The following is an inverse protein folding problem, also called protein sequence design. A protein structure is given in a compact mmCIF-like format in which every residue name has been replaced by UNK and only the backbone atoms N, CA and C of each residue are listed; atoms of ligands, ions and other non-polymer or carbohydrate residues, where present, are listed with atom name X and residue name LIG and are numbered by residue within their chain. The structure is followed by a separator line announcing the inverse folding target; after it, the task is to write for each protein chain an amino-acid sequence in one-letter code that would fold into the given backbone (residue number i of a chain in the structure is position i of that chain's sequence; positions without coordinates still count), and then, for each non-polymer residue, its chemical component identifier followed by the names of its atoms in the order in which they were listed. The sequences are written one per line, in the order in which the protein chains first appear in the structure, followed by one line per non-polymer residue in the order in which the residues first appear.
data_IF_380893961080
#
_entry.id   IF_380893961080
#
_cell.length_a   1.000
_cell.length_b   1.000
_cell.length_c   1.000
_cell.angle_alpha   90.00
_cell.angle_beta   90.00
_cell.angle_gamma   90.00
#
_symmetry.space_group_name_H-M   'P 1'
#
loop_
_entity.id
_entity.type
_entity.pdbx_description
1 polymer ?
2 non-polymer ?
3 non-polymer ?
4 non-polymer ?
5 water ?
#
# COMPACT_ATOMS: atom_id res chain seq x y z
N UNK A 1 18.93 -0.39 -24.58
CA UNK A 1 19.71 0.29 -23.51
C UNK A 1 18.97 1.51 -22.98
N UNK A 2 19.70 2.41 -22.30
CA UNK A 2 19.10 3.57 -21.63
C UNK A 2 18.35 4.47 -22.63
N UNK A 3 18.94 4.72 -23.80
CA UNK A 3 18.35 5.60 -24.81
C UNK A 3 17.04 5.03 -25.33
N UNK A 4 17.01 3.72 -25.58
CA UNK A 4 15.79 3.03 -25.99
C UNK A 4 14.71 3.10 -24.90
N UNK A 5 15.12 2.91 -23.64
CA UNK A 5 14.20 3.01 -22.51
C UNK A 5 13.50 4.37 -22.48
N UNK A 6 14.26 5.43 -22.75
CA UNK A 6 13.67 6.78 -22.84
C UNK A 6 12.59 6.80 -23.92
N UNK A 7 12.89 6.21 -25.08
CA UNK A 7 11.92 6.15 -26.19
C UNK A 7 10.70 5.32 -25.80
N UNK A 8 10.94 4.17 -25.16
CA UNK A 8 9.85 3.32 -24.70
C UNK A 8 8.92 4.12 -23.79
N UNK A 9 9.48 4.72 -22.74
CA UNK A 9 8.72 5.49 -21.77
C UNK A 9 7.97 6.65 -22.43
N UNK A 10 8.67 7.45 -23.24
CA UNK A 10 8.07 8.57 -23.95
C UNK A 10 6.90 8.14 -24.83
N UNK A 11 7.01 6.96 -25.43
CA UNK A 11 6.00 6.44 -26.32
C UNK A 11 4.63 6.29 -25.68
N UNK A 12 4.63 5.94 -24.40
CA UNK A 12 3.40 5.85 -23.63
C UNK A 12 3.60 6.54 -22.30
N UNK A 13 3.93 7.82 -22.36
CA UNK A 13 4.36 8.55 -21.17
C UNK A 13 3.29 8.59 -20.09
N UNK A 14 2.03 8.81 -20.47
CA UNK A 14 0.91 8.85 -19.52
C UNK A 14 0.88 7.59 -18.66
N UNK A 15 0.90 6.44 -19.32
CA UNK A 15 0.81 5.16 -18.62
C UNK A 15 2.01 4.89 -17.72
N UNK A 16 3.21 4.99 -18.29
CA UNK A 16 4.41 4.73 -17.51
C UNK A 16 4.56 5.70 -16.35
N UNK A 17 4.29 6.98 -16.58
CA UNK A 17 4.36 7.98 -15.52
C UNK A 17 3.42 7.62 -14.37
N UNK A 18 2.17 7.30 -14.69
CA UNK A 18 1.19 6.93 -13.65
C UNK A 18 1.58 5.64 -12.95
N UNK A 19 2.03 4.65 -13.72
CA UNK A 19 2.45 3.34 -13.20
C UNK A 19 3.61 3.46 -12.21
N UNK A 20 4.65 4.18 -12.63
CA UNK A 20 5.85 4.31 -11.81
C UNK A 20 5.59 5.19 -10.56
N UNK A 21 4.84 6.27 -10.75
CA UNK A 21 4.49 7.13 -9.63
C UNK A 21 3.75 6.36 -8.56
N UNK A 22 2.78 5.52 -8.97
CA UNK A 22 2.00 4.71 -8.04
C UNK A 22 2.83 3.61 -7.40
N UNK A 23 3.77 3.05 -8.15
CA UNK A 23 4.71 2.07 -7.59
C UNK A 23 5.54 2.72 -6.48
N UNK A 24 5.93 3.97 -6.71
CA UNK A 24 6.65 4.80 -5.73
C UNK A 24 5.84 5.00 -4.45
N UNK A 25 4.62 5.53 -4.58
CA UNK A 25 3.76 5.75 -3.41
C UNK A 25 3.42 4.46 -2.67
N UNK A 26 3.32 3.35 -3.40
CA UNK A 26 3.02 2.05 -2.81
C UNK A 26 4.18 1.49 -2.01
N UNK A 27 5.39 1.60 -2.56
CA UNK A 27 6.58 1.14 -1.87
C UNK A 27 6.89 2.02 -0.66
N UNK A 28 6.62 3.32 -0.78
CA UNK A 28 6.93 4.28 0.28
C UNK A 28 5.70 5.14 0.59
N UNK A 29 4.70 4.55 1.28
CA UNK A 29 3.40 5.21 1.50
C UNK A 29 3.46 6.56 2.19
N UNK A 30 4.48 6.77 3.01
CA UNK A 30 4.64 8.03 3.73
C UNK A 30 4.86 9.19 2.76
N UNK A 31 5.36 8.87 1.56
CA UNK A 31 5.61 9.90 0.55
C UNK A 31 4.33 10.56 0.03
N UNK A 32 3.18 9.91 0.23
CA UNK A 32 1.92 10.46 -0.28
C UNK A 32 1.59 11.81 0.37
N UNK A 33 2.11 12.03 1.57
CA UNK A 33 1.82 13.25 2.35
C UNK A 33 2.23 14.53 1.63
N UNK A 34 3.12 14.40 0.64
CA UNK A 34 3.58 15.56 -0.15
C UNK A 34 2.60 15.93 -1.25
N UNK A 35 1.63 15.07 -1.45
CA UNK A 35 0.61 15.23 -2.49
C UNK A 35 -0.74 15.11 -1.80
N UNK A 36 -1.10 16.15 -1.05
CA UNK A 36 -2.25 16.09 -0.14
C UNK A 36 -3.58 15.80 -0.84
N UNK A 37 -3.65 16.10 -2.14
CA UNK A 37 -4.85 15.89 -2.94
C UNK A 37 -5.04 14.44 -3.41
N UNK A 38 -3.99 13.65 -3.27
CA UNK A 38 -4.01 12.23 -3.63
C UNK A 38 -4.23 11.34 -2.43
N UNK A 39 -4.27 11.94 -1.24
CA UNK A 39 -4.52 11.22 0.01
C UNK A 39 -5.94 10.62 0.00
N UNK A 40 -6.06 9.38 0.43
CA UNK A 40 -7.36 8.73 0.60
C UNK A 40 -8.10 8.40 -0.69
N UNK A 41 -7.35 8.23 -1.78
CA UNK A 41 -7.96 7.93 -3.06
C UNK A 41 -7.37 6.66 -3.66
N UNK A 42 -8.25 5.84 -4.25
CA UNK A 42 -7.80 4.66 -4.97
C UNK A 42 -7.12 5.06 -6.27
N UNK A 43 -6.39 4.12 -6.83
CA UNK A 43 -5.71 4.31 -8.10
C UNK A 43 -6.64 4.75 -9.22
N UNK A 44 -7.81 4.14 -9.31
CA UNK A 44 -8.78 4.53 -10.33
C UNK A 44 -9.38 5.91 -10.09
N UNK A 45 -9.63 6.24 -8.82
CA UNK A 45 -10.05 7.58 -8.44
C UNK A 45 -9.01 8.59 -8.91
N UNK A 46 -7.75 8.31 -8.63
CA UNK A 46 -6.64 9.21 -8.99
C UNK A 46 -6.58 9.48 -10.49
N UNK A 47 -6.74 8.45 -11.30
CA UNK A 47 -6.68 8.56 -12.76
C UNK A 47 -7.84 9.35 -13.39
N UNK A 48 -8.94 9.49 -12.65
CA UNK A 48 -10.10 10.29 -13.08
C UNK A 48 -9.89 11.77 -12.76
N UNK A 49 -8.88 12.05 -11.94
CA UNK A 49 -8.55 13.44 -11.56
C UNK A 49 -7.60 14.09 -12.55
N UNK A 50 -8.06 15.19 -13.16
CA UNK A 50 -7.30 15.88 -14.21
C UNK A 50 -5.83 16.10 -13.84
N UNK A 51 -5.58 16.69 -12.68
CA UNK A 51 -4.21 17.03 -12.28
C UNK A 51 -3.34 15.84 -11.95
N UNK A 52 -3.93 14.71 -11.54
CA UNK A 52 -3.12 13.50 -11.34
C UNK A 52 -2.43 13.01 -12.62
N UNK A 53 -3.18 12.81 -13.70
CA UNK A 53 -2.56 12.37 -14.95
C UNK A 53 -1.67 13.44 -15.55
N UNK A 54 -2.17 14.68 -15.54
CA UNK A 54 -1.45 15.80 -16.14
C UNK A 54 -0.13 16.09 -15.42
N UNK A 55 -0.17 16.21 -14.08
CA UNK A 55 1.03 16.55 -13.33
C UNK A 55 2.05 15.40 -13.24
N UNK A 56 1.59 14.17 -13.11
CA UNK A 56 2.50 13.01 -13.11
C UNK A 56 3.21 12.90 -14.45
N UNK A 57 2.47 13.09 -15.55
CA UNK A 57 3.12 13.09 -16.86
C UNK A 57 4.19 14.18 -16.98
N UNK A 58 3.90 15.38 -16.48
CA UNK A 58 4.83 16.50 -16.57
C UNK A 58 6.11 16.24 -15.76
N UNK A 59 5.95 15.59 -14.61
CA UNK A 59 7.07 15.11 -13.82
C UNK A 59 7.96 14.18 -14.66
N UNK A 60 7.35 13.22 -15.33
CA UNK A 60 8.13 12.22 -16.06
C UNK A 60 8.60 12.75 -17.42
N UNK A 61 7.91 13.76 -17.93
CA UNK A 61 8.43 14.47 -19.09
C UNK A 61 9.78 15.11 -18.76
N UNK A 62 9.83 15.92 -17.70
CA UNK A 62 11.11 16.51 -17.26
C UNK A 62 12.15 15.44 -16.92
N UNK A 63 11.75 14.37 -16.24
CA UNK A 63 12.70 13.27 -15.98
C UNK A 63 13.33 12.74 -17.26
N UNK A 64 12.51 12.51 -18.29
CA UNK A 64 13.02 12.05 -19.60
C UNK A 64 13.90 13.08 -20.29
N UNK A 65 13.59 14.36 -20.13
CA UNK A 65 14.42 15.40 -20.71
C UNK A 65 15.79 15.41 -20.03
N UNK A 66 15.77 15.28 -18.71
CA UNK A 66 17.01 15.24 -17.92
C UNK A 66 17.79 13.99 -18.32
N UNK A 67 17.07 12.87 -18.46
CA UNK A 67 17.68 11.59 -18.84
C UNK A 67 18.32 11.65 -20.22
N UNK A 68 17.62 12.24 -21.20
CA UNK A 68 18.13 12.35 -22.58
C UNK A 68 19.34 13.28 -22.71
N UNK A 69 19.38 14.29 -21.86
CA UNK A 69 20.43 15.31 -21.88
C UNK A 69 21.70 14.81 -21.18
N UNK A 70 21.55 13.75 -20.40
CA UNK A 70 22.65 13.13 -19.67
C UNK A 70 23.67 12.48 -20.62
N UNK A 71 24.92 12.41 -20.15
CA UNK A 71 25.95 11.64 -20.84
C UNK A 71 26.31 10.44 -19.97
N UNK A 72 26.17 9.24 -20.54
CA UNK A 72 26.46 7.99 -19.83
C UNK A 72 25.80 7.98 -18.45
N UNK A 73 24.54 8.40 -18.39
CA UNK A 73 23.74 8.40 -17.16
C UNK A 73 24.21 9.44 -16.15
N UNK A 74 25.01 10.39 -16.60
CA UNK A 74 25.39 11.53 -15.76
C UNK A 74 24.62 12.75 -16.20
N UNK A 75 23.73 13.27 -15.32
CA UNK A 75 22.91 14.39 -15.73
C UNK A 75 23.67 15.72 -15.68
N UNK A 76 23.18 16.71 -16.42
CA UNK A 76 23.78 18.04 -16.39
C UNK A 76 23.55 18.71 -15.05
N UNK A 77 24.57 19.44 -14.60
CA UNK A 77 24.49 20.23 -13.38
C UNK A 77 23.31 21.20 -13.41
N UNK A 78 23.07 21.82 -14.56
CA UNK A 78 21.97 22.79 -14.70
C UNK A 78 20.60 22.14 -14.47
N UNK A 79 20.46 20.90 -14.94
CA UNK A 79 19.22 20.13 -14.72
C UNK A 79 19.01 19.77 -13.26
N UNK A 80 20.08 19.35 -12.58
CA UNK A 80 20.02 19.13 -11.15
C UNK A 80 19.61 20.41 -10.41
N UNK A 81 20.16 21.53 -10.83
CA UNK A 81 19.83 22.80 -10.18
C UNK A 81 18.37 23.19 -10.36
N UNK A 82 17.83 23.01 -11.56
CA UNK A 82 16.41 23.22 -11.81
C UNK A 82 15.56 22.47 -10.78
N UNK A 83 15.94 21.23 -10.52
CA UNK A 83 15.19 20.38 -9.61
C UNK A 83 15.25 20.84 -8.14
N UNK A 84 16.39 21.39 -7.75
CA UNK A 84 16.56 21.85 -6.37
C UNK A 84 15.79 23.16 -6.15
N UNK A 85 15.81 24.05 -7.13
CA UNK A 85 15.23 25.38 -6.95
C UNK A 85 13.77 25.53 -7.38
N UNK A 86 13.15 24.43 -7.84
CA UNK A 86 11.70 24.43 -8.06
C UNK A 86 10.99 24.60 -6.73
N UNK A 87 10.11 25.60 -6.67
CA UNK A 87 9.35 25.89 -5.45
C UNK A 87 8.67 24.64 -4.89
N UNK A 88 8.14 23.80 -5.79
CA UNK A 88 7.45 22.56 -5.40
C UNK A 88 8.36 21.54 -4.67
N UNK A 89 9.67 21.75 -4.75
CA UNK A 89 10.64 20.84 -4.17
C UNK A 89 11.35 21.44 -2.96
N UNK A 90 10.82 22.56 -2.44
CA UNK A 90 11.45 23.32 -1.35
C UNK A 90 11.63 22.52 -0.06
N UNK A 91 10.68 21.65 0.25
CA UNK A 91 10.77 20.91 1.50
C UNK A 91 11.33 19.48 1.33
N UNK A 92 11.94 19.22 0.17
CA UNK A 92 12.43 17.88 -0.17
C UNK A 92 13.89 17.68 0.15
N UNK A 93 14.28 16.41 0.29
CA UNK A 93 15.68 16.02 0.46
C UNK A 93 16.03 14.95 -0.56
N UNK A 94 17.32 14.65 -0.72
CA UNK A 94 17.77 13.65 -1.70
C UNK A 94 17.08 12.30 -1.51
N UNK A 95 16.73 12.01 -0.25
CA UNK A 95 16.06 10.77 0.12
C UNK A 95 14.72 10.57 -0.59
N UNK A 96 14.01 11.67 -0.88
CA UNK A 96 12.74 11.59 -1.62
C UNK A 96 12.99 11.10 -3.03
N UNK A 97 14.06 11.63 -3.63
CA UNK A 97 14.48 11.29 -4.98
C UNK A 97 15.06 9.88 -5.07
N UNK A 98 15.89 9.51 -4.09
CA UNK A 98 16.41 8.15 -3.97
C UNK A 98 15.28 7.13 -4.00
N UNK A 99 14.27 7.35 -3.15
CA UNK A 99 13.09 6.47 -3.07
C UNK A 99 12.34 6.36 -4.40
N UNK A 100 12.16 7.50 -5.08
CA UNK A 100 11.50 7.48 -6.40
C UNK A 100 12.25 6.56 -7.38
N UNK A 101 13.57 6.69 -7.42
CA UNK A 101 14.37 5.87 -8.31
C UNK A 101 14.49 4.41 -7.89
N UNK A 102 14.46 4.14 -6.58
CA UNK A 102 14.44 2.76 -6.10
C UNK A 102 13.18 2.06 -6.63
N UNK A 103 12.04 2.72 -6.44
CA UNK A 103 10.74 2.22 -6.93
C UNK A 103 10.70 2.08 -8.45
N UNK A 104 11.30 3.05 -9.15
CA UNK A 104 11.35 3.03 -10.60
C UNK A 104 12.15 1.82 -11.10
N UNK A 105 13.29 1.56 -10.46
CA UNK A 105 14.15 0.43 -10.80
C UNK A 105 13.44 -0.90 -10.48
N UNK A 106 12.78 -0.96 -9.33
CA UNK A 106 12.01 -2.15 -8.96
C UNK A 106 10.90 -2.40 -9.97
N UNK A 107 10.20 -1.34 -10.37
CA UNK A 107 9.15 -1.45 -11.38
C UNK A 107 9.72 -2.04 -12.66
N UNK A 108 10.86 -1.51 -13.10
CA UNK A 108 11.47 -1.96 -14.34
C UNK A 108 11.86 -3.43 -14.28
N UNK A 109 12.53 -3.83 -13.20
CA UNK A 109 12.91 -5.26 -12.99
C UNK A 109 11.72 -6.20 -13.00
N UNK A 110 10.61 -5.78 -12.38
CA UNK A 110 9.41 -6.62 -12.31
C UNK A 110 8.56 -6.63 -13.57
N UNK A 111 8.72 -5.62 -14.42
CA UNK A 111 7.99 -5.59 -15.68
C UNK A 111 8.53 -6.68 -16.60
N UNK A 112 7.75 -7.13 -17.56
CA UNK A 112 8.25 -8.18 -18.45
C UNK A 112 9.23 -7.67 -19.50
N UNK A 113 9.47 -6.35 -19.48
CA UNK A 113 10.21 -5.64 -20.52
C UNK A 113 11.71 -5.58 -20.23
N UNK A 114 12.52 -5.51 -21.28
CA UNK A 114 13.97 -5.50 -21.10
C UNK A 114 14.54 -4.09 -20.94
N UNK A 115 14.06 -3.39 -19.91
CA UNK A 115 14.62 -2.11 -19.48
C UNK A 115 16.06 -2.31 -19.04
N UNK A 116 16.88 -1.28 -19.21
CA UNK A 116 18.26 -1.29 -18.72
C UNK A 116 18.26 -0.82 -17.27
N UNK A 117 17.74 -1.68 -16.39
CA UNK A 117 17.53 -1.34 -14.97
C UNK A 117 18.78 -0.83 -14.27
N UNK A 118 19.92 -1.46 -14.56
CA UNK A 118 21.20 -1.05 -13.96
C UNK A 118 21.55 0.39 -14.31
N UNK A 119 21.27 0.79 -15.55
CA UNK A 119 21.49 2.15 -15.99
C UNK A 119 20.58 3.17 -15.30
N UNK A 120 19.32 2.80 -15.09
CA UNK A 120 18.40 3.67 -14.36
C UNK A 120 18.78 3.80 -12.89
N UNK A 121 19.32 2.72 -12.32
CA UNK A 121 19.82 2.76 -10.95
C UNK A 121 20.99 3.73 -10.87
N UNK A 122 21.91 3.61 -11.83
CA UNK A 122 23.09 4.48 -11.88
C UNK A 122 22.70 5.94 -12.13
N UNK A 123 21.76 6.16 -13.03
CA UNK A 123 21.22 7.50 -13.30
C UNK A 123 20.64 8.12 -12.03
N UNK A 124 19.81 7.35 -11.32
CA UNK A 124 19.28 7.77 -10.03
C UNK A 124 20.37 8.15 -9.04
N UNK A 125 21.40 7.32 -8.95
CA UNK A 125 22.53 7.59 -8.06
C UNK A 125 23.25 8.88 -8.44
N UNK A 126 23.53 9.02 -9.73
CA UNK A 126 24.21 10.21 -10.25
C UNK A 126 23.38 11.47 -10.07
N UNK A 127 22.06 11.33 -10.23
CA UNK A 127 21.18 12.49 -10.04
C UNK A 127 21.12 12.91 -8.57
N UNK A 128 21.02 11.94 -7.66
CA UNK A 128 21.05 12.21 -6.21
C UNK A 128 22.33 12.96 -5.81
N UNK A 129 23.47 12.51 -6.33
CA UNK A 129 24.76 13.19 -6.10
C UNK A 129 24.73 14.61 -6.63
N UNK A 130 24.18 14.78 -7.84
CA UNK A 130 24.07 16.10 -8.47
C UNK A 130 23.15 17.05 -7.72
N UNK A 131 22.08 16.49 -7.14
CA UNK A 131 21.14 17.29 -6.35
C UNK A 131 21.82 17.78 -5.09
N UNK A 132 22.60 16.91 -4.46
CA UNK A 132 23.34 17.24 -3.27
C UNK A 132 24.31 18.39 -3.54
N UNK A 133 25.09 18.27 -4.62
CA UNK A 133 26.04 19.30 -5.03
C UNK A 133 25.35 20.64 -5.28
N UNK A 134 24.11 20.59 -5.78
CA UNK A 134 23.34 21.80 -6.06
C UNK A 134 22.65 22.37 -4.81
N UNK A 135 22.89 21.74 -3.66
CA UNK A 135 22.41 22.29 -2.39
C UNK A 135 21.23 21.61 -1.72
N UNK A 136 20.72 20.53 -2.32
CA UNK A 136 19.64 19.80 -1.69
C UNK A 136 20.17 19.07 -0.47
N UNK A 137 19.42 19.14 0.62
CA UNK A 137 19.72 18.46 1.86
C UNK A 137 19.51 16.93 1.73
N UNK B 1 -1.71 2.83 -1.39
CA UNK B 1 -1.93 3.00 0.08
C UNK B 1 -3.18 2.29 0.55
N UNK B 2 -3.76 2.81 1.62
CA UNK B 2 -4.87 2.17 2.33
C UNK B 2 -6.09 1.99 1.42
N UNK B 3 -6.46 3.05 0.71
CA UNK B 3 -7.64 3.01 -0.18
C UNK B 3 -7.48 2.00 -1.29
N UNK B 4 -6.29 1.97 -1.90
CA UNK B 4 -6.01 1.01 -2.96
C UNK B 4 -5.97 -0.42 -2.42
N UNK B 5 -5.44 -0.59 -1.21
CA UNK B 5 -5.42 -1.89 -0.53
C UNK B 5 -6.83 -2.48 -0.38
N UNK B 6 -7.80 -1.62 -0.08
CA UNK B 6 -9.21 -2.05 -0.02
C UNK B 6 -9.65 -2.67 -1.34
N UNK B 7 -9.37 -1.98 -2.46
CA UNK B 7 -9.68 -2.48 -3.79
C UNK B 7 -8.94 -3.79 -4.09
N UNK B 8 -7.67 -3.87 -3.69
CA UNK B 8 -6.85 -5.06 -3.88
C UNK B 8 -7.49 -6.27 -3.19
N UNK B 9 -7.82 -6.09 -1.91
CA UNK B 9 -8.47 -7.17 -1.15
C UNK B 9 -9.82 -7.53 -1.76
N UNK B 10 -10.61 -6.54 -2.12
CA UNK B 10 -11.94 -6.79 -2.70
C UNK B 10 -11.87 -7.54 -4.04
N UNK B 11 -10.74 -7.43 -4.73
CA UNK B 11 -10.57 -8.07 -6.03
C UNK B 11 -10.32 -9.58 -5.94
N UNK B 12 -10.00 -10.06 -4.74
CA UNK B 12 -9.73 -11.48 -4.50
C UNK B 12 -10.07 -11.79 -3.03
N UNK B 13 -11.27 -11.35 -2.62
CA UNK B 13 -11.62 -11.26 -1.20
C UNK B 13 -11.65 -12.59 -0.43
N UNK B 14 -12.29 -13.61 -1.00
CA UNK B 14 -12.38 -14.92 -0.35
C UNK B 14 -10.99 -15.47 -0.01
N UNK B 15 -10.07 -15.36 -0.97
CA UNK B 15 -8.69 -15.82 -0.78
C UNK B 15 -7.97 -15.02 0.32
N UNK B 16 -8.03 -13.69 0.24
CA UNK B 16 -7.40 -12.85 1.27
C UNK B 16 -8.06 -13.07 2.63
N UNK B 17 -9.39 -13.13 2.66
CA UNK B 17 -10.14 -13.34 3.92
C UNK B 17 -9.73 -14.64 4.61
N UNK B 18 -9.73 -15.74 3.86
CA UNK B 18 -9.33 -17.03 4.40
C UNK B 18 -7.89 -17.02 4.88
N UNK B 19 -6.96 -16.55 4.06
CA UNK B 19 -5.54 -16.55 4.42
C UNK B 19 -5.24 -15.70 5.64
N UNK B 20 -5.93 -14.55 5.75
CA UNK B 20 -5.73 -13.68 6.93
C UNK B 20 -6.33 -14.28 8.20
N UNK B 21 -7.55 -14.81 8.08
CA UNK B 21 -8.21 -15.42 9.23
C UNK B 21 -7.48 -16.68 9.68
N UNK B 22 -6.95 -17.44 8.73
CA UNK B 22 -6.12 -18.59 9.06
C UNK B 22 -4.83 -18.17 9.77
N UNK B 23 -4.19 -17.11 9.29
CA UNK B 23 -3.02 -16.51 9.97
C UNK B 23 -3.34 -16.16 11.42
N UNK B 24 -4.50 -15.52 11.62
CA UNK B 24 -5.01 -15.19 12.95
C UNK B 24 -5.22 -16.44 13.83
N UNK B 25 -5.91 -17.45 13.31
CA UNK B 25 -6.18 -18.64 14.11
C UNK B 25 -4.93 -19.46 14.40
N UNK B 26 -3.99 -19.48 13.45
CA UNK B 26 -2.74 -20.19 13.68
C UNK B 26 -1.82 -19.45 14.66
N UNK B 27 -1.84 -18.12 14.62
CA UNK B 27 -1.07 -17.31 15.58
C UNK B 27 -1.66 -17.37 16.98
N UNK B 28 -3.00 -17.47 17.04
CA UNK B 28 -3.73 -17.46 18.31
C UNK B 28 -4.71 -18.63 18.35
N UNK B 29 -4.20 -19.86 18.55
CA UNK B 29 -5.06 -21.04 18.40
C UNK B 29 -6.21 -21.06 19.42
N UNK B 30 -6.02 -20.42 20.56
CA UNK B 30 -7.04 -20.40 21.60
C UNK B 30 -8.24 -19.53 21.22
N UNK B 31 -8.08 -18.71 20.17
CA UNK B 31 -9.20 -17.91 19.67
C UNK B 31 -10.28 -18.76 18.96
N UNK B 32 -9.96 -20.02 18.66
CA UNK B 32 -10.92 -20.96 18.08
C UNK B 32 -12.09 -21.27 19.03
N UNK B 33 -11.93 -20.92 20.30
CA UNK B 33 -12.97 -21.05 21.34
C UNK B 33 -14.28 -20.33 21.00
N UNK B 34 -14.16 -19.32 20.14
CA UNK B 34 -15.34 -18.51 19.78
C UNK B 34 -16.05 -19.11 18.57
N UNK B 35 -15.43 -20.10 17.93
CA UNK B 35 -15.92 -20.65 16.68
C UNK B 35 -16.09 -22.16 16.76
N UNK B 36 -17.34 -22.59 16.64
CA UNK B 36 -17.67 -24.01 16.70
C UNK B 36 -17.08 -24.77 15.51
N UNK B 37 -16.60 -25.98 15.79
CA UNK B 37 -16.02 -26.94 14.83
C UNK B 37 -14.86 -26.44 13.96
N UNK B 38 -14.08 -25.49 14.48
CA UNK B 38 -12.84 -25.09 13.80
C UNK B 38 -11.62 -25.81 14.39
N UNK B 39 -11.75 -26.29 15.62
CA UNK B 39 -10.65 -26.95 16.34
C UNK B 39 -10.33 -28.30 15.68
N UNK B 40 -9.07 -28.73 15.81
CA UNK B 40 -8.62 -30.05 15.36
C UNK B 40 -8.53 -30.22 13.86
N UNK B 41 -8.41 -29.11 13.15
CA UNK B 41 -8.44 -29.09 11.69
C UNK B 41 -7.28 -28.31 11.10
N UNK B 42 -6.72 -28.82 10.01
CA UNK B 42 -5.67 -28.12 9.28
C UNK B 42 -6.31 -27.03 8.41
N UNK B 43 -5.48 -26.11 7.89
CA UNK B 43 -5.96 -25.07 6.99
C UNK B 43 -6.84 -25.64 5.86
N UNK B 44 -6.34 -26.67 5.17
CA UNK B 44 -7.06 -27.24 4.03
C UNK B 44 -8.41 -27.84 4.43
N UNK B 45 -8.46 -28.42 5.62
CA UNK B 45 -9.71 -28.97 6.14
C UNK B 45 -10.71 -27.86 6.37
N UNK B 46 -10.26 -26.77 7.00
CA UNK B 46 -11.13 -25.60 7.21
C UNK B 46 -11.64 -25.03 5.90
N UNK B 47 -10.74 -24.91 4.93
CA UNK B 47 -11.10 -24.27 3.66
C UNK B 47 -12.14 -25.07 2.87
N UNK B 48 -12.31 -26.35 3.23
CA UNK B 48 -13.29 -27.20 2.56
C UNK B 48 -14.62 -27.28 3.30
N UNK B 49 -14.65 -26.73 4.51
CA UNK B 49 -15.91 -26.60 5.27
C UNK B 49 -16.71 -25.46 4.62
N UNK B 50 -17.92 -25.75 4.17
CA UNK B 50 -18.78 -24.75 3.47
C UNK B 50 -18.97 -23.45 4.25
N UNK B 51 -19.13 -23.59 5.57
CA UNK B 51 -19.38 -22.47 6.47
C UNK B 51 -18.16 -21.57 6.65
N UNK B 52 -16.96 -22.16 6.65
CA UNK B 52 -15.73 -21.40 6.88
C UNK B 52 -15.55 -20.30 5.84
N UNK B 53 -15.60 -20.68 4.57
CA UNK B 53 -15.42 -19.74 3.46
C UNK B 53 -16.51 -18.68 3.44
N UNK B 54 -17.76 -19.12 3.61
CA UNK B 54 -18.91 -18.21 3.62
C UNK B 54 -18.80 -17.19 4.74
N UNK B 55 -18.56 -17.66 5.95
CA UNK B 55 -18.48 -16.78 7.12
C UNK B 55 -17.29 -15.85 7.09
N UNK B 56 -16.12 -16.37 6.72
CA UNK B 56 -14.91 -15.55 6.68
C UNK B 56 -15.03 -14.45 5.62
N UNK B 57 -15.67 -14.78 4.49
CA UNK B 57 -15.87 -13.79 3.46
C UNK B 57 -16.80 -12.69 3.97
N UNK B 58 -17.89 -13.05 4.65
CA UNK B 58 -18.81 -12.04 5.18
C UNK B 58 -18.12 -11.09 6.17
N UNK B 59 -17.29 -11.64 7.04
CA UNK B 59 -16.49 -10.84 7.98
C UNK B 59 -15.66 -9.82 7.23
N UNK B 60 -14.95 -10.28 6.20
CA UNK B 60 -14.06 -9.38 5.45
C UNK B 60 -14.80 -8.44 4.51
N UNK B 61 -15.95 -8.89 3.97
CA UNK B 61 -16.87 -7.97 3.29
C UNK B 61 -17.16 -6.74 4.13
N UNK B 62 -17.52 -6.98 5.39
CA UNK B 62 -17.88 -5.90 6.29
C UNK B 62 -16.63 -5.15 6.68
N UNK B 63 -15.50 -5.84 6.92
CA UNK B 63 -14.27 -5.14 7.30
C UNK B 63 -13.86 -4.14 6.23
N UNK B 64 -13.97 -4.54 4.96
CA UNK B 64 -13.64 -3.64 3.85
C UNK B 64 -14.56 -2.44 3.77
N UNK B 65 -15.85 -2.63 4.07
CA UNK B 65 -16.79 -1.51 4.08
C UNK B 65 -16.44 -0.53 5.19
N UNK B 66 -16.14 -1.04 6.39
CA UNK B 66 -15.74 -0.20 7.53
C UNK B 66 -14.49 0.61 7.19
N UNK B 67 -13.53 -0.07 6.56
CA UNK B 67 -12.29 0.57 6.14
C UNK B 67 -12.57 1.61 5.05
N UNK B 68 -13.49 1.29 4.15
CA UNK B 68 -13.82 2.17 3.02
C UNK B 68 -14.58 3.41 3.49
N UNK B 69 -15.41 3.25 4.52
CA UNK B 69 -16.16 4.38 5.11
C UNK B 69 -15.32 5.25 6.06
N UNK B 70 -14.15 4.74 6.43
CA UNK B 70 -13.22 5.46 7.29
C UNK B 70 -12.68 6.73 6.64
N UNK B 71 -12.19 7.65 7.46
CA UNK B 71 -11.44 8.80 6.95
C UNK B 71 -10.07 8.75 7.62
N UNK B 72 -8.98 8.77 6.81
CA UNK B 72 -7.62 8.67 7.36
C UNK B 72 -7.50 7.50 8.33
N UNK B 73 -8.09 6.35 7.98
CA UNK B 73 -8.04 5.14 8.78
C UNK B 73 -8.77 5.24 10.12
N UNK B 74 -9.65 6.24 10.24
CA UNK B 74 -10.51 6.39 11.41
C UNK B 74 -11.91 5.93 11.00
N UNK B 75 -12.41 4.84 11.61
CA UNK B 75 -13.73 4.33 11.20
C UNK B 75 -14.86 5.22 11.71
N UNK B 76 -16.05 5.06 11.12
CA UNK B 76 -17.27 5.69 11.61
C UNK B 76 -17.63 5.12 12.98
N UNK B 77 -18.09 6.00 13.87
CA UNK B 77 -18.65 5.58 15.16
C UNK B 77 -19.79 4.56 15.03
N UNK B 78 -20.65 4.75 14.02
CA UNK B 78 -21.78 3.82 13.81
C UNK B 78 -21.33 2.41 13.40
N UNK B 79 -20.24 2.32 12.65
CA UNK B 79 -19.66 1.03 12.30
C UNK B 79 -19.11 0.31 13.53
N UNK B 80 -18.43 1.05 14.40
CA UNK B 80 -17.93 0.53 15.65
C UNK B 80 -19.08 0.08 16.53
N UNK B 81 -20.13 0.90 16.61
CA UNK B 81 -21.30 0.56 17.38
C UNK B 81 -21.98 -0.72 16.90
N UNK B 82 -22.10 -0.87 15.58
CA UNK B 82 -22.64 -2.09 14.99
C UNK B 82 -21.82 -3.34 15.38
N UNK B 83 -20.50 -3.21 15.36
CA UNK B 83 -19.61 -4.33 15.70
C UNK B 83 -19.71 -4.72 17.17
N UNK B 84 -19.87 -3.72 18.05
CA UNK B 84 -20.05 -3.99 19.49
C UNK B 84 -21.41 -4.65 19.76
N UNK B 85 -22.45 -4.19 19.05
CA UNK B 85 -23.83 -4.60 19.37
C UNK B 85 -24.29 -5.88 18.67
N UNK B 86 -23.52 -6.34 17.69
CA UNK B 86 -23.82 -7.60 17.01
C UNK B 86 -23.89 -8.72 18.03
N UNK B 87 -24.99 -9.48 17.98
CA UNK B 87 -25.18 -10.59 18.93
C UNK B 87 -24.03 -11.61 18.83
N UNK B 88 -23.48 -11.77 17.63
CA UNK B 88 -22.36 -12.70 17.42
C UNK B 88 -21.08 -12.24 18.10
N UNK B 89 -21.07 -10.99 18.56
CA UNK B 89 -19.90 -10.43 19.22
C UNK B 89 -20.07 -10.22 20.73
N UNK B 90 -21.13 -10.80 21.31
CA UNK B 90 -21.49 -10.55 22.71
C UNK B 90 -20.42 -10.90 23.76
N UNK B 91 -19.57 -11.88 23.45
CA UNK B 91 -18.56 -12.32 24.41
C UNK B 91 -17.15 -11.80 24.10
N UNK B 92 -17.03 -10.92 23.12
CA UNK B 92 -15.72 -10.42 22.68
C UNK B 92 -15.27 -9.19 23.47
N UNK B 93 -13.96 -9.02 23.57
CA UNK B 93 -13.37 -7.81 24.11
C UNK B 93 -12.42 -7.22 23.05
N UNK B 94 -11.92 -6.01 23.28
CA UNK B 94 -11.07 -5.34 22.29
C UNK B 94 -9.83 -6.18 21.95
N UNK B 95 -9.40 -7.01 22.89
CA UNK B 95 -8.20 -7.83 22.72
C UNK B 95 -8.35 -8.84 21.61
N UNK B 96 -9.57 -9.34 21.40
CA UNK B 96 -9.87 -10.21 20.27
C UNK B 96 -9.59 -9.51 18.94
N UNK B 97 -10.04 -8.25 18.87
CA UNK B 97 -9.82 -7.45 17.68
C UNK B 97 -8.36 -7.06 17.49
N UNK B 98 -7.69 -6.69 18.59
CA UNK B 98 -6.26 -6.36 18.50
C UNK B 98 -5.48 -7.52 17.91
N UNK B 99 -5.74 -8.74 18.38
CA UNK B 99 -5.03 -9.92 17.90
C UNK B 99 -5.28 -10.20 16.42
N UNK B 100 -6.51 -10.00 15.97
CA UNK B 100 -6.84 -10.17 14.57
C UNK B 100 -6.02 -9.19 13.73
N UNK B 101 -5.91 -7.95 14.18
CA UNK B 101 -5.17 -6.96 13.41
C UNK B 101 -3.64 -7.16 13.45
N UNK B 102 -3.12 -7.71 14.54
CA UNK B 102 -1.69 -8.07 14.61
C UNK B 102 -1.40 -9.11 13.54
N UNK B 103 -2.27 -10.12 13.44
CA UNK B 103 -2.14 -11.17 12.43
C UNK B 103 -2.30 -10.61 11.00
N UNK B 104 -3.30 -9.74 10.80
CA UNK B 104 -3.53 -9.09 9.51
C UNK B 104 -2.31 -8.29 9.05
N UNK B 105 -1.79 -7.44 9.93
CA UNK B 105 -0.61 -6.63 9.63
C UNK B 105 0.60 -7.51 9.32
N UNK B 106 0.78 -8.57 10.11
CA UNK B 106 1.90 -9.47 9.90
C UNK B 106 1.78 -10.23 8.58
N UNK B 107 0.55 -10.59 8.19
CA UNK B 107 0.30 -11.20 6.90
C UNK B 107 0.67 -10.25 5.76
N UNK B 108 0.29 -8.99 5.91
CA UNK B 108 0.56 -7.97 4.90
C UNK B 108 2.05 -7.70 4.72
N UNK B 109 2.75 -7.60 5.84
CA UNK B 109 4.18 -7.32 5.79
C UNK B 109 4.97 -8.49 5.18
N UNK B 110 4.44 -9.69 5.35
CA UNK B 110 5.10 -10.90 4.83
C UNK B 110 4.74 -11.24 3.37
N UNK B 111 3.71 -10.60 2.82
CA UNK B 111 3.19 -11.01 1.51
C UNK B 111 3.93 -10.38 0.34
N UNK B 112 3.68 -10.90 -0.86
CA UNK B 112 4.28 -10.39 -2.10
C UNK B 112 3.68 -9.08 -2.59
N UNK B 113 2.54 -8.70 -2.01
CA UNK B 113 1.84 -7.47 -2.38
C UNK B 113 2.36 -6.28 -1.57
N UNK B 114 2.42 -5.12 -2.20
CA UNK B 114 2.89 -3.89 -1.54
C UNK B 114 1.78 -3.23 -0.73
N UNK B 115 1.28 -3.96 0.27
CA UNK B 115 0.26 -3.39 1.16
C UNK B 115 0.85 -2.26 1.98
N UNK B 116 0.03 -1.29 2.34
CA UNK B 116 0.41 -0.23 3.26
C UNK B 116 0.11 -0.74 4.68
N UNK B 117 0.96 -1.65 5.15
CA UNK B 117 0.74 -2.34 6.41
C UNK B 117 0.66 -1.38 7.59
N UNK B 118 1.44 -0.29 7.54
CA UNK B 118 1.42 0.71 8.61
C UNK B 118 0.03 1.34 8.78
N UNK B 119 -0.65 1.60 7.65
CA UNK B 119 -2.00 2.15 7.68
C UNK B 119 -3.00 1.14 8.27
N UNK B 120 -2.80 -0.13 7.99
CA UNK B 120 -3.71 -1.14 8.52
C UNK B 120 -3.51 -1.30 10.03
N UNK B 121 -2.25 -1.12 10.48
CA UNK B 121 -1.95 -1.08 11.90
C UNK B 121 -2.70 0.09 12.54
N UNK B 122 -2.62 1.27 11.92
CA UNK B 122 -3.32 2.45 12.44
C UNK B 122 -4.83 2.22 12.45
N UNK B 123 -5.37 1.72 11.33
CA UNK B 123 -6.80 1.42 11.23
C UNK B 123 -7.22 0.46 12.35
N UNK B 124 -6.44 -0.60 12.53
CA UNK B 124 -6.71 -1.56 13.59
C UNK B 124 -6.76 -0.90 14.96
N UNK B 125 -5.79 -0.03 15.23
CA UNK B 125 -5.73 0.66 16.52
C UNK B 125 -6.91 1.58 16.71
N UNK B 126 -7.25 2.30 15.64
CA UNK B 126 -8.36 3.24 15.65
C UNK B 126 -9.69 2.52 15.78
N UNK B 127 -9.78 1.32 15.22
CA UNK B 127 -11.01 0.54 15.36
C UNK B 127 -11.15 0.08 16.81
N UNK B 128 -10.06 -0.43 17.37
CA UNK B 128 -10.09 -0.85 18.77
C UNK B 128 -10.50 0.30 19.71
N UNK B 129 -9.97 1.51 19.45
CA UNK B 129 -10.31 2.68 20.27
C UNK B 129 -11.80 3.03 20.15
N UNK B 130 -12.32 2.94 18.93
CA UNK B 130 -13.73 3.16 18.62
C UNK B 130 -14.65 2.12 19.28
N UNK B 131 -14.22 0.86 19.28
CA UNK B 131 -14.95 -0.23 19.93
C UNK B 131 -15.01 0.03 21.42
N UNK B 132 -13.88 0.46 21.97
CA UNK B 132 -13.83 0.85 23.36
C UNK B 132 -14.78 2.01 23.65
N UNK B 133 -14.74 3.05 22.80
CA UNK B 133 -15.60 4.21 22.94
C UNK B 133 -17.08 3.82 22.85
N UNK B 134 -17.37 2.80 22.03
CA UNK B 134 -18.73 2.31 21.84
C UNK B 134 -19.17 1.31 22.90
N UNK B 135 -18.29 1.04 23.86
CA UNK B 135 -18.66 0.26 25.03
C UNK B 135 -18.22 -1.18 25.10
N UNK B 136 -17.34 -1.60 24.18
CA UNK B 136 -16.78 -2.93 24.27
C UNK B 136 -15.76 -2.99 25.41
N UNK B 137 -15.85 -4.05 26.21
CA UNK B 137 -14.94 -4.30 27.32
C UNK B 137 -13.53 -4.63 26.81
X LIG C 1 5.94 19.07 -9.08
X LIG C 1 9.57 17.26 -11.76
X LIG C 1 10.73 14.26 -8.13
X LIG C 1 7.30 16.26 -5.34
X LIG C 1 6.79 18.78 -10.13
X LIG C 1 6.63 19.29 -11.48
X LIG C 1 7.62 18.80 -12.24
X LIG C 1 8.44 17.96 -11.39
X LIG C 1 7.84 19.08 -13.74
X LIG C 1 5.50 20.24 -11.93
X LIG C 1 4.28 19.40 -12.34
X LIG C 1 3.14 20.33 -12.65
X LIG C 1 2.56 20.93 -11.70
X LIG C 1 2.81 20.50 -13.84
X LIG C 1 10.17 16.26 -11.02
X LIG C 1 11.20 15.37 -11.51
X LIG C 1 11.54 14.54 -10.50
X LIG C 1 10.71 14.87 -9.36
X LIG C 1 11.79 15.40 -12.93
X LIG C 1 12.59 13.38 -10.51
X LIG C 1 13.66 13.37 -11.30
X LIG C 1 9.89 14.52 -7.07
X LIG C 1 9.86 13.82 -5.79
X LIG C 1 8.91 14.37 -5.04
X LIG C 1 8.32 15.45 -5.79
X LIG C 1 10.80 12.65 -5.45
X LIG C 1 8.45 14.05 -3.59
X LIG C 1 8.44 12.82 -3.07
X LIG C 1 6.59 17.17 -6.09
X LIG C 1 5.43 17.88 -5.61
X LIG C 1 5.00 18.76 -6.77
X LIG C 1 5.95 18.49 -7.84
X LIG C 1 4.77 17.76 -4.22
X LIG C 1 3.80 19.71 -6.79
X LIG C 1 2.53 18.86 -6.76
X LIG C 1 1.85 18.82 -8.10
X LIG C 1 2.54 19.01 -9.14
X LIG C 1 0.61 18.61 -8.14
X LIG C 1 7.91 17.96 -10.11
X LIG C 1 9.90 15.93 -9.71
X LIG C 1 8.92 15.50 -7.03
X LIG C 1 6.88 17.56 -7.40
X LIG C 1 8.55 16.93 -8.44
X LIG D 1 6.64 13.23 -8.66
X LIG D 1 5.02 13.98 -8.84
X LIG D 1 4.84 15.31 -8.48
X LIG D 1 3.59 15.91 -8.61
X LIG D 1 2.52 15.18 -9.10
X LIG D 1 1.29 15.75 -9.23
X LIG D 1 2.69 13.85 -9.46
X LIG D 1 3.94 13.26 -9.34
X LIG E 1 22.57 3.40 -24.01
X LIG E 1 21.71 3.06 -25.14
X LIG E 1 22.44 2.40 -22.95
X LIG E 1 23.95 3.44 -24.46
X LIG E 1 22.19 4.72 -23.50
X LIG F 1 17.77 8.72 2.58
X LIG F 1 17.53 8.13 1.27
X LIG F 1 16.49 8.87 3.28
X LIG F 1 18.65 7.86 3.35
X LIG F 1 18.40 10.02 2.41
X LIG G 1 -4.10 6.24 1.24
X LIG G 1 -5.48 5.78 1.39
X LIG G 1 -3.24 5.49 2.14
X LIG G 1 -3.66 6.03 -0.14
X LIG G 1 -3.98 7.68 1.58
X LIG H 1 -19.66 -13.29 12.91
X LIG H 1 -17.85 -9.14 11.15
X LIG H 1 -14.04 -9.47 14.15
X LIG H 1 -16.00 -13.39 16.19
X LIG H 1 -19.48 -12.17 12.10
X LIG H 1 -20.26 -11.78 10.95
X LIG H 1 -19.76 -10.65 10.46
X LIG H 1 -18.65 -10.26 11.31
X LIG H 1 -20.24 -9.84 9.24
X LIG H 1 -21.46 -12.59 10.37
X LIG H 1 -20.90 -13.78 9.60
X LIG H 1 -21.98 -14.77 9.25
X LIG H 1 -23.01 -14.90 9.97
X LIG H 1 -21.81 -15.46 8.22
X LIG H 1 -16.65 -8.88 11.78
X LIG H 1 -15.72 -7.80 11.48
X LIG H 1 -14.68 -7.91 12.31
X LIG H 1 -14.91 -9.05 13.17
X LIG H 1 -15.92 -6.73 10.38
X LIG H 1 -13.42 -7.02 12.43
X LIG H 1 -13.36 -5.77 11.94
X LIG H 1 -14.20 -10.57 14.96
X LIG H 1 -13.25 -11.11 15.92
X LIG H 1 -13.81 -12.20 16.47
X LIG H 1 -15.11 -12.38 15.87
X LIG H 1 -11.86 -10.51 16.25
X LIG H 1 -13.24 -13.14 17.57
X LIG H 1 -11.95 -13.47 17.64
X LIG H 1 -17.15 -13.74 15.52
X LIG H 1 -17.99 -14.87 15.84
X LIG H 1 -19.13 -14.84 14.81
X LIG H 1 -18.86 -13.69 13.96
X LIG H 1 -17.78 -15.88 16.98
X LIG H 1 -20.31 -15.83 14.69
X LIG H 1 -19.85 -17.25 14.37
X LIG H 1 -19.19 -17.38 13.03
X LIG H 1 -18.39 -18.35 12.88
X LIG H 1 -19.43 -16.57 12.10
X LIG H 1 -18.50 -11.22 12.29
X LIG H 1 -16.11 -9.62 12.81
X LIG H 1 -15.31 -11.38 14.95
X LIG H 1 -17.69 -13.07 14.42
X LIG H 1 -17.03 -11.19 13.79
X LIG I 1 -12.74 -12.90 12.13
X LIG I 1 -14.04 -14.07 11.77
X LIG I 1 -13.91 -14.94 10.68
X LIG I 1 -14.92 -15.86 10.41
X LIG I 1 -16.05 -15.90 11.20
X LIG I 1 -17.04 -16.80 10.92
X LIG I 1 -16.20 -15.03 12.28
X LIG I 1 -15.19 -14.11 12.57
#
# INVERSE_FOLDING_TARGET
GFKQDIATIRGDLRTYAQDIFLAFLNKYPDERRYFKNYVGKSDQELKSMAKFGDHTEKVFNLMMEVADRATDCVPLASDANTLVQMKQHSSLTTGNFEKLFVALVEYMRASGQSFDSQSWDRFGKNLVSALSSAGMK
GFKQDIATIRGDLRTYAQDIFLAFLNKYPDERRYFKNYVGKSDQELKSMAKFGDHTEKVFNLMMEVADRATDCVPLASDANTLVQMKQHSSLTTGNFEKLFVALVEYMRASGQSFDSQSWDRFGKNLVSALSSAGMK
HEM CHA CHB CHC CHD C1A C2A C3A C4A CMA CAA CBA CGA O1A O2A C1B C2B C3B C4B CMB CAB CBB C1C C2C C3C C4C CMC CAC CBC C1D C2D C3D C4D CMD CAD CBD CGD O1D O2D NA NB NC ND FE
4CH CL9 C4 C5 C6 C1 O7 C2 C3
SO4 S O1 O2 O3 O4
SO4 S O1 O2 O3 O4
SO4 S O1 O2 O3 O4
HEM CHA CHB CHC CHD C1A C2A C3A C4A CMA CAA CBA CGA O1A O2A C1B C2B C3B C4B CMB CAB CBB C1C C2C C3C C4C CMC CAC CBC C1D C2D C3D C4D CMD CAD CBD CGD O1D O2D NA NB NC ND FE
4CH CL9 C4 C5 C6 C1 O7 C2 C3
#
